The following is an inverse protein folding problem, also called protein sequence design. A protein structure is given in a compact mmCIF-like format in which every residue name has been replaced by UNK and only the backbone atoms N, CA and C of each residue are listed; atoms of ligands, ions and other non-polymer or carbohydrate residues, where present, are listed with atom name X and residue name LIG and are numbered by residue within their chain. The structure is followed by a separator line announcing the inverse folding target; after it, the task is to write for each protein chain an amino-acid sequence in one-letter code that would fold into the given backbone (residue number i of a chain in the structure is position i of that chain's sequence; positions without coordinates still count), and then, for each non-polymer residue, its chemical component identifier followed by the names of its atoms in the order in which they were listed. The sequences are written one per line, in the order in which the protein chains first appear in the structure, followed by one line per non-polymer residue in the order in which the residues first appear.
data_IF_645898678254
#
_entry.id   IF_645898678254
#
_cell.length_a   1.000
_cell.length_b   1.000
_cell.length_c   1.000
_cell.angle_alpha   90.00
_cell.angle_beta   90.00
_cell.angle_gamma   90.00
#
_symmetry.space_group_name_H-M   'P 1'
#
loop_
_entity.id
_entity.type
_entity.pdbx_description
1 polymer ?
#
# COMPACT_ATOMS: atom_id res chain seq x y z
N UNK A 1 -8.32 -13.25 1.27
CA UNK A 1 -7.33 -12.13 1.19
C UNK A 1 -7.19 -12.31 -0.09
N UNK A 2 -6.19 -13.19 -0.21
CA UNK A 2 -5.25 -13.14 -1.70
C UNK A 2 -6.29 -13.31 -2.86
N UNK A 3 -7.38 -13.98 -2.68
CA UNK A 3 -8.32 -13.52 -4.21
C UNK A 3 -8.80 -12.04 -4.50
N UNK A 4 -9.09 -11.41 -3.66
CA UNK A 4 -9.53 -9.61 -3.49
C UNK A 4 -8.02 -9.33 -4.27
N UNK A 5 -7.14 -9.62 -4.01
CA UNK A 5 -5.76 -8.92 -4.02
C UNK A 5 -5.43 -9.13 -5.85
N UNK A 6 -5.79 -10.43 -6.02
CA UNK A 6 -5.28 -10.99 -7.60
C UNK A 6 -6.51 -10.35 -8.21
N UNK A 7 -7.91 -10.64 -7.82
CA UNK A 7 -8.81 -9.67 -8.83
C UNK A 7 -8.62 -8.32 -8.79
N UNK A 8 -8.54 -7.40 -7.33
CA UNK A 8 -8.09 -6.08 -7.77
C UNK A 8 -6.75 -5.68 -8.98
N UNK A 9 -5.65 -6.60 -8.24
CA UNK A 9 -4.55 -6.36 -9.90
C UNK A 9 -4.80 -6.93 -11.26
N UNK A 10 -5.84 -8.12 -11.59
CA UNK A 10 -6.50 -8.29 -12.89
C UNK A 10 -6.31 -7.56 -13.47
N UNK A 11 -7.30 -6.40 -12.72
CA UNK A 11 -8.20 -5.23 -12.72
C UNK A 11 -7.94 -3.66 -13.18
N UNK A 12 -6.62 -3.56 -12.44
CA UNK A 12 -6.13 -2.01 -12.23
C UNK A 12 -5.22 -1.91 -13.22
N UNK A 13 -5.88 -0.30 -13.56
CA UNK A 13 -5.58 0.56 -14.78
C UNK A 13 -4.16 1.33 -14.27
N UNK A 14 -4.11 1.46 -12.39
CA UNK A 14 -2.88 2.13 -12.54
C UNK A 14 -2.22 2.11 -11.31
N UNK A 15 -2.17 0.77 -10.62
CA UNK A 15 -2.04 0.84 -9.22
C UNK A 15 -0.80 -0.24 -9.62
N UNK A 16 0.37 -0.38 -8.91
CA UNK A 16 1.30 -1.55 -9.72
C UNK A 16 1.60 -2.07 -8.04
N UNK A 17 1.35 -4.14 -8.27
CA UNK A 17 1.46 -4.95 -7.24
C UNK A 17 3.02 -5.37 -7.28
N UNK A 18 3.96 -5.44 -6.36
CA UNK A 18 4.53 -6.23 -5.54
C UNK A 18 4.28 -7.76 -5.60
N UNK A 19 5.29 -8.59 -6.10
CA UNK A 19 5.32 -10.13 -5.19
C UNK A 19 4.48 -9.86 -3.97
N UNK A 20 5.39 -9.20 -3.08
CA UNK A 20 5.36 -8.75 -1.39
C UNK A 20 3.40 -8.42 -1.20
N UNK A 21 2.67 -7.96 -1.90
CA UNK A 21 1.43 -8.06 -1.78
C UNK A 21 0.81 -8.67 -1.77
N UNK A 22 0.94 -9.72 -2.74
CA UNK A 22 0.42 -11.25 -2.65
C UNK A 22 0.71 -12.20 -1.72
N UNK A 23 2.10 -12.25 -1.32
CA UNK A 23 2.75 -13.15 -0.29
C UNK A 23 1.73 -12.90 1.10
N UNK A 24 1.60 -11.55 1.31
CA UNK A 24 1.44 -11.42 2.23
C UNK A 24 -0.22 -11.16 2.44
N UNK A 25 -1.08 -11.20 1.81
CA UNK A 25 -2.16 -11.54 1.58
C UNK A 25 -2.36 -13.05 1.45
N UNK A 26 -1.98 -13.80 0.89
CA UNK A 26 -2.31 -15.41 1.35
C UNK A 26 -2.41 -16.14 3.10
N UNK A 27 -1.61 -15.05 3.63
CA UNK A 27 -1.48 -15.50 5.28
C UNK A 27 -2.32 -14.39 6.10
N UNK A 28 -2.94 -13.48 4.81
CA UNK A 28 -3.73 -12.26 6.29
C UNK A 28 -5.36 -13.09 7.15
N UNK A 29 -5.15 -12.96 8.11
CA UNK A 29 -6.04 -13.34 8.63
C UNK A 29 -7.48 -12.26 8.59
N UNK A 30 -7.59 -11.39 7.80
CA UNK A 30 -9.06 -10.61 7.99
C UNK A 30 -9.30 -11.33 6.84
N UNK A 31 -11.52 -11.11 7.44
CA UNK A 31 -12.34 -11.97 7.00
C UNK A 31 -13.09 -10.73 5.78
N UNK A 32 -12.99 -10.22 5.51
CA UNK A 32 -13.68 -9.22 4.87
C UNK A 32 -13.06 -8.69 3.46
N UNK A 33 -13.22 -9.85 2.77
CA UNK A 33 -12.52 -9.76 1.37
C UNK A 33 -13.26 -8.53 0.44
N UNK A 34 -14.45 -8.56 0.53
CA UNK A 34 -14.98 -7.29 -0.70
C UNK A 34 -14.67 -6.11 0.23
N UNK A 35 -14.27 -5.73 1.05
CA UNK A 35 -13.86 -4.49 1.51
C UNK A 35 -13.11 -3.98 1.27
N UNK A 36 -11.50 -5.61 1.32
CA UNK A 36 -10.32 -5.09 0.62
C UNK A 36 -10.72 -4.93 -0.45
N UNK A 37 -11.38 -5.60 -1.46
CA UNK A 37 -11.31 -5.43 -2.82
C UNK A 37 -11.94 -4.04 -3.56
N UNK A 38 -12.94 -3.44 -3.03
CA UNK A 38 -13.51 -2.45 -2.60
C UNK A 38 -12.42 -1.09 -2.11
N UNK A 39 -11.67 -1.04 -1.61
CA UNK A 39 -10.87 -0.17 -1.21
C UNK A 39 -9.64 -0.37 -2.06
N UNK A 40 -9.52 -1.46 -2.56
CA UNK A 40 -8.27 -1.88 -3.60
C UNK A 40 -8.38 -1.36 -5.09
N UNK A 41 -9.89 -1.18 -5.45
CA UNK A 41 -10.43 -0.26 -6.75
C UNK A 41 -10.52 1.14 -6.25
N UNK A 42 -10.73 1.90 -4.95
CA UNK A 42 -10.84 3.13 -4.87
C UNK A 42 -9.60 3.13 -4.76
N UNK A 43 -8.09 2.72 -4.49
CA UNK A 43 -6.87 2.92 -4.34
C UNK A 43 -6.50 3.38 -6.00
N UNK A 44 -6.98 2.57 -7.02
CA UNK A 44 -6.07 2.62 -8.45
C UNK A 44 -6.54 4.08 -8.78
N UNK A 45 -7.98 4.65 -8.19
CA UNK A 45 -8.04 5.77 -8.91
C UNK A 45 -7.30 6.78 -8.20
N UNK A 46 -6.77 6.50 -7.04
CA UNK A 46 -6.04 7.36 -6.20
C UNK A 46 -4.78 7.29 -7.39
N UNK A 47 -4.54 6.19 -7.53
CA UNK A 47 -3.22 6.05 -8.29
C UNK A 47 -3.53 6.59 -9.96
N UNK A 48 -4.44 6.73 -10.31
CA UNK A 48 -4.48 7.48 -11.14
C UNK A 48 -4.14 8.86 -11.31
N UNK A 49 -4.58 9.15 -10.48
CA UNK A 49 -4.25 10.79 -10.32
C UNK A 49 -3.31 11.16 -10.05
N UNK A 50 -2.49 10.08 -9.16
CA UNK A 50 -0.72 10.23 -8.76
C UNK A 50 -0.21 10.51 -10.30
N UNK A 51 -0.30 9.41 -11.26
CA UNK A 51 0.14 9.24 -12.15
C UNK A 51 0.23 9.88 -13.33
N UNK A 52 0.42 11.69 -13.19
CA UNK A 52 0.26 12.86 -13.05
C UNK A 52 1.69 13.61 -13.68
N UNK A 53 2.48 14.15 -14.54
CA UNK A 53 3.72 14.78 -14.54
C UNK A 53 3.86 15.88 -13.78
N UNK A 54 4.21 15.71 -12.78
CA UNK A 54 4.31 16.89 -11.70
C UNK A 54 3.81 16.87 -10.77
N UNK A 55 2.54 15.19 -10.83
CA UNK A 55 1.82 15.34 -9.73
C UNK A 55 0.38 15.55 -9.49
N UNK A 56 -0.42 15.65 -8.61
CA UNK A 56 -1.26 15.92 -8.62
C UNK A 56 -1.88 17.49 -7.96
N UNK A 57 -0.89 18.40 -7.84
CA UNK A 57 -0.77 19.54 -7.25
C UNK A 57 -1.49 19.89 -5.96
N UNK A 58 -1.58 19.01 -5.26
CA UNK A 58 -2.54 19.17 -3.49
C UNK A 58 -2.00 17.39 -2.90
N UNK A 59 -2.02 17.66 -1.91
CA UNK A 59 -1.64 16.59 -1.35
C UNK A 59 -2.55 15.15 -1.49
N UNK A 60 -1.79 13.91 -1.62
CA UNK A 60 -2.45 12.26 -2.40
C UNK A 60 -3.30 12.31 -1.17
N UNK A 61 -3.19 12.53 0.22
CA UNK A 61 -4.27 12.01 1.38
C UNK A 61 -5.49 12.78 0.92
N UNK A 62 -5.66 13.60 0.47
CA UNK A 62 -7.19 14.52 0.41
C UNK A 62 -7.53 14.24 -0.93
N UNK A 63 -6.66 13.41 -1.67
CA UNK A 63 -7.36 12.83 -3.24
C UNK A 63 -8.06 11.36 -2.70
N UNK A 64 -6.88 10.20 -1.62
CA UNK A 64 -7.65 9.37 -0.99
C UNK A 64 -9.05 9.24 0.05
N UNK A 65 -8.95 10.56 0.65
CA UNK A 65 -10.04 10.69 1.57
C UNK A 65 -11.46 11.00 0.58
N UNK A 66 -11.25 11.83 -0.39
CA UNK A 66 -11.99 11.72 -1.40
C UNK A 66 -12.92 10.62 -2.15
N UNK A 67 -11.98 9.43 -1.92
CA UNK A 67 -12.05 8.19 -2.33
C UNK A 67 -12.51 7.69 -1.01
N UNK A 68 -12.85 8.12 -0.01
CA UNK A 68 -13.51 7.57 1.11
C UNK A 68 -12.29 6.64 2.33
N UNK A 69 -10.95 6.63 1.48
CA UNK A 69 -10.04 5.86 1.94
C UNK A 69 -9.63 6.06 3.40
N UNK A 70 -9.41 5.56 4.58
CA UNK A 70 -8.63 5.66 5.98
C UNK A 70 -6.99 6.11 5.08
N UNK A 71 -7.42 6.84 5.09
CA UNK A 71 -5.43 7.33 4.70
C UNK A 71 -4.86 7.63 5.99
N UNK A 72 -2.84 6.77 6.38
CA UNK A 72 -2.05 7.02 6.72
C UNK A 72 -0.65 7.58 6.02
N UNK A 73 -0.30 8.76 6.49
CA UNK A 73 0.52 9.20 5.42
C UNK A 73 2.11 8.99 5.64
N UNK A 74 2.19 7.79 6.64
CA UNK A 74 4.16 7.17 6.95
C UNK A 74 3.81 6.18 7.56
N UNK A 75 4.66 5.83 7.99
CA UNK A 75 5.23 5.00 9.12
C UNK A 75 6.41 5.51 9.77
N UNK A 76 6.17 5.39 11.04
CA UNK A 76 7.45 6.27 11.96
C UNK A 76 9.14 5.76 11.07
N UNK A 77 9.64 6.65 10.93
CA UNK A 77 10.84 6.46 10.96
C UNK A 77 12.11 4.91 11.54
N UNK A 78 11.78 5.45 13.24
CA UNK A 78 11.95 4.05 14.24
C UNK A 78 11.28 3.08 14.22
N UNK A 79 9.81 3.01 13.69
CA UNK A 79 9.64 1.79 13.27
C UNK A 79 9.87 0.94 11.78
N UNK A 80 10.10 1.25 11.05
CA UNK A 80 11.07 1.14 9.88
C UNK A 80 12.39 0.68 9.95
N UNK A 81 13.13 1.32 10.58
CA UNK A 81 14.42 1.02 11.11
C UNK A 81 14.26 -0.32 11.90
N UNK A 82 13.55 -0.41 12.92
CA UNK A 82 13.68 -1.46 13.71
C UNK A 82 12.92 -2.75 13.29
N UNK A 83 11.80 -2.26 12.36
CA UNK A 83 11.37 -3.90 11.59
C UNK A 83 11.38 -3.33 9.98
N UNK A 84 12.85 -3.16 9.09
CA UNK A 84 12.93 -3.36 8.09
C UNK A 84 12.42 -3.76 7.14
N UNK A 85 13.17 -5.24 7.56
CA UNK A 85 12.03 -6.54 6.77
C UNK A 85 10.87 -6.79 6.31
N UNK A 86 10.07 -6.09 7.27
CA UNK A 86 8.48 -6.13 7.03
C UNK A 86 8.40 -5.14 6.43
N UNK A 87 9.18 -3.95 6.58
CA UNK A 87 8.60 -2.51 5.14
C UNK A 87 8.95 -2.41 4.49
N UNK A 88 10.04 -3.07 4.02
CA UNK A 88 11.02 -3.42 3.06
C UNK A 88 10.30 -4.15 1.83
N UNK A 89 10.08 -3.92 0.41
CA UNK A 89 9.50 -5.05 -0.12
C UNK A 89 10.47 -4.09 -1.41
N UNK A 90 10.26 -5.16 -2.71
CA UNK A 90 10.18 -4.73 -4.35
C UNK A 90 9.76 -4.75 -5.44
N UNK A 91 9.99 -4.17 -6.12
CA UNK A 91 9.73 -4.55 -7.62
C UNK A 91 10.94 -4.13 -8.92
N UNK A 92 10.24 -5.64 -9.85
CA UNK A 92 11.47 -5.35 -10.74
C UNK A 92 12.62 -5.19 -10.15
N UNK A 93 13.21 -5.83 -9.12
CA UNK A 93 14.21 -5.59 -8.51
C UNK A 93 15.02 -4.58 -7.70
N UNK A 94 14.37 -3.73 -7.68
CA UNK A 94 14.18 -1.85 -7.51
C UNK A 94 13.83 -2.20 -5.35
N UNK A 95 14.33 -1.80 -4.55
CA UNK A 95 13.95 -1.92 -3.19
C UNK A 95 13.00 -0.66 -2.96
N UNK A 96 12.10 -0.85 -2.65
CA UNK A 96 10.75 -0.05 -2.34
C UNK A 96 10.40 -0.21 -0.91
N UNK A 97 9.98 0.53 -0.38
CA UNK A 97 9.56 0.89 1.09
C UNK A 97 8.42 1.37 1.81
N UNK A 98 7.43 0.62 2.48
CA UNK A 98 6.29 1.30 2.80
C UNK A 98 6.12 2.56 3.65
N UNK A 99 5.72 3.39 3.05
CA UNK A 99 5.25 4.71 4.01
C UNK A 99 3.91 4.72 4.20
N UNK A 100 3.23 5.41 3.15
CA UNK A 100 1.75 5.42 3.39
C UNK A 100 0.95 4.65 3.47
N UNK A 101 0.00 4.09 3.92
CA UNK A 101 -1.05 2.87 3.89
C UNK A 101 -2.24 3.39 3.91
N UNK A 102 -2.77 2.94 3.41
CA UNK A 102 -4.99 2.54 3.70
C UNK A 102 -5.07 1.55 4.80
N UNK A 103 -6.04 1.93 5.69
CA UNK A 103 -5.96 0.82 6.92
C UNK A 103 -7.72 0.79 6.00
N UNK A 104 -7.75 -0.69 5.81
CA UNK A 104 -9.08 -1.04 5.81
C UNK A 104 -9.85 -1.49 6.90
N UNK A 105 -9.27 -2.23 7.91
CA UNK A 105 -9.76 -1.95 9.16
C UNK A 105 -8.98 -2.03 10.02
N UNK A 106 -9.66 -1.50 11.64
CA UNK A 106 -8.65 -1.00 12.66
C UNK A 106 -9.63 -1.20 13.65
N UNK A 107 -10.17 -2.58 13.69
CA UNK A 107 -10.89 -3.49 14.81
C UNK A 107 -9.79 -4.31 15.60
N UNK A 108 -10.28 -4.55 17.02
CA UNK A 108 -9.19 -5.39 17.49
C UNK A 108 -9.24 -7.06 17.24
N UNK A 109 -7.91 -7.28 17.28
CA UNK A 109 -7.49 -8.67 16.52
C UNK A 109 -7.22 -9.00 15.61
N UNK A 110 -6.33 -10.21 15.04
CA UNK A 110 -5.43 -10.17 13.44
C UNK A 110 -6.85 -10.08 12.49
N UNK A 111 -7.62 -10.87 13.13
CA UNK A 111 -8.91 -10.55 11.82
C UNK A 111 -9.66 -9.36 11.57
N UNK A 112 -9.55 -8.55 12.30
CA UNK A 112 -10.37 -7.19 12.22
C UNK A 112 -9.61 -6.54 12.34
N UNK A 113 -8.11 -6.32 12.01
CA UNK A 113 -7.30 -5.09 11.04
C UNK A 113 -6.87 -5.50 9.94
N UNK A 114 -6.57 -4.36 8.80
CA UNK A 114 -6.16 -4.68 7.36
C UNK A 114 -5.49 -3.48 7.34
N UNK A 115 -4.39 -3.46 6.47
CA UNK A 115 -3.53 -2.50 5.76
C UNK A 115 -3.16 -2.81 4.22
N UNK A 116 -3.00 -1.72 3.42
CA UNK A 116 -2.52 -1.61 2.05
C UNK A 116 -1.23 -0.70 2.25
N UNK A 117 0.14 -1.18 2.32
CA UNK A 117 1.29 -0.49 2.21
C UNK A 117 1.05 -0.12 1.45
N UNK A 118 1.81 1.11 1.07
CA UNK A 118 2.47 1.84 0.03
C UNK A 118 3.91 2.49 -0.75
N UNK A 119 4.44 2.49 -1.71
CA UNK A 119 5.24 3.37 -1.49
C UNK A 119 5.42 4.32 -2.61
N UNK A 120 4.88 5.68 -2.82
CA UNK A 120 4.90 6.59 -3.67
C UNK A 120 6.20 6.83 -4.29
N UNK A 121 5.99 6.75 -5.86
CA UNK A 121 7.62 6.84 -6.74
C UNK A 121 7.00 8.17 -7.35
N UNK A 122 7.86 8.99 -7.68
CA UNK A 122 8.10 10.06 -8.47
C UNK A 122 8.48 10.22 -9.90
N UNK A 123 9.20 8.90 -9.92
CA UNK A 123 9.90 8.40 -11.53
C UNK A 123 11.11 9.40 -11.60
N UNK A 124 11.72 10.29 -11.01
CA UNK A 124 13.12 10.87 -10.98
C UNK A 124 13.88 10.46 -9.57
N UNK A 125 13.90 9.54 -8.62
CA UNK A 125 14.52 9.46 -7.68
C UNK A 125 15.51 8.45 -8.22
N UNK A 126 16.92 9.08 -7.54
CA UNK A 126 17.99 8.39 -8.24
C UNK A 126 18.59 6.63 -7.74
N UNK A 127 17.60 6.24 -6.77
CA UNK A 127 17.45 5.09 -5.56
C UNK A 127 16.45 3.90 -6.68
N UNK A 128 15.99 5.05 -6.95
CA UNK A 128 14.86 3.99 -8.06
C UNK A 128 14.92 4.14 -9.43
N UNK A 129 16.24 4.67 -9.72
CA UNK A 129 16.26 4.46 -11.19
C UNK A 129 15.72 3.95 -12.34
N UNK A 130 14.73 3.76 -12.77
CA UNK A 130 13.65 3.35 -13.87
C UNK A 130 12.38 2.61 -13.68
N UNK A 131 12.62 2.83 -12.03
CA UNK A 131 10.70 3.32 -12.16
C UNK A 131 9.86 3.87 -12.27
N UNK A 132 8.66 3.88 -13.49
CA UNK A 132 8.04 5.08 -13.55
C UNK A 132 7.15 5.62 -12.50
N UNK A 133 6.91 6.72 -12.35
CA UNK A 133 6.07 7.32 -11.28
C UNK A 133 4.77 6.43 -11.35
N UNK A 134 4.53 6.38 -9.42
CA UNK A 134 3.02 5.13 -9.30
C UNK A 134 3.14 4.63 -7.93
N UNK A 135 2.03 4.52 -8.15
CA UNK A 135 2.09 4.35 -6.35
C UNK A 135 2.04 2.35 -6.78
N UNK A 136 2.73 2.08 -5.62
CA UNK A 136 3.02 0.67 -5.60
C UNK A 136 2.63 -0.12 -4.40
N UNK A 137 1.83 -1.09 -4.40
CA UNK A 137 1.43 -1.89 -3.45
C UNK A 137 2.35 -3.12 -2.43
N UNK A 138 3.07 -2.64 -1.77
CA UNK A 138 3.74 -3.73 -0.54
C UNK A 138 2.88 -4.52 0.39
N UNK A 139 3.21 -4.80 1.51
CA UNK A 139 2.35 -5.11 2.08
C UNK A 139 0.92 -5.63 2.22
N UNK A 140 0.07 -6.20 2.05
CA UNK A 140 -1.25 -6.39 2.63
C UNK A 140 -2.12 -7.25 3.45
N UNK A 141 -2.61 -6.93 4.31
CA UNK A 141 -3.44 -7.52 5.71
C UNK A 141 -2.66 -6.96 6.86
N UNK A 142 -1.92 -7.71 7.22
CA UNK A 142 -2.09 -7.48 8.47
C UNK A 142 -1.01 -6.35 9.33
N UNK A 143 -1.52 -5.57 10.31
CA UNK A 143 -0.75 -4.63 11.03
C UNK A 143 1.13 -5.23 10.66
N UNK A 144 1.94 -4.27 9.80
CA UNK A 144 3.02 -4.66 10.68
C UNK A 144 3.44 -4.38 12.05
N UNK A 145 4.78 -4.62 12.36
CA UNK A 145 5.04 -4.12 13.86
C UNK A 145 5.46 -2.81 13.45
N UNK A 146 4.93 -2.18 15.08
CA UNK A 146 5.55 -0.70 15.31
C UNK A 146 6.39 -0.76 16.34
N UNK A 147 6.91 0.12 17.00
CA UNK A 147 7.73 0.19 17.87
C UNK A 147 6.87 0.74 19.27
N UNK A 148 5.39 0.27 19.44
CA UNK A 148 4.38 0.28 20.91
C UNK A 148 4.69 -1.29 20.56
N UNK A 149 4.65 -2.09 19.73
CA UNK A 149 4.19 -3.67 20.33
C UNK A 149 5.55 -4.32 20.87
N UNK A 150 5.69 -3.89 22.58
CA UNK A 150 6.50 -4.66 23.01
C UNK A 150 5.29 -5.69 24.54
#
# INVERSE_FOLDING_TARGET
MLEAVELAAAHAEHLVYSERAFETARTAPYDEPRKLLRDLVALDRVAGAWNVAGGIGRPIRDVALQQQLEWADDVSVTARAQNAREYAFSHDGRPLWAGPHVRVATGRGMRRTCRVYLALVKGDEPDLAGLPRGIYVGPVGKHLSDSTTG
#
